data_IF_876411267641
#
_entry.id   IF_876411267641
#
_cell.length_a   1.000
_cell.length_b   1.000
_cell.length_c   1.000
_cell.angle_alpha   90.00
_cell.angle_beta   90.00
_cell.angle_gamma   90.00
#
_symmetry.space_group_name_H-M   'P 1'
#
loop_
_entity.id
_entity.type
_entity.pdbx_description
1 polymer ?
#
# COMPACT_ATOMS: atom_id res chain seq x y z
N UNK A 1 -40.76 59.16 -23.32
CA UNK A 1 -40.04 58.13 -22.36
C UNK A 1 -40.64 56.92 -22.22
N UNK A 2 -39.96 55.93 -22.30
CA UNK A 2 -40.04 54.48 -22.82
C UNK A 2 -39.58 54.30 -21.54
N UNK A 3 -40.67 53.68 -20.58
CA UNK A 3 -40.49 52.75 -18.96
C UNK A 3 -39.59 51.45 -19.36
N UNK A 4 -38.30 51.08 -19.16
CA UNK A 4 -37.56 49.91 -18.82
C UNK A 4 -38.46 49.01 -17.85
N UNK A 5 -38.73 48.07 -18.17
CA UNK A 5 -39.62 47.22 -17.65
C UNK A 5 -38.30 46.17 -16.53
N UNK A 6 -37.76 46.46 -15.24
CA UNK A 6 -37.01 46.13 -14.83
C UNK A 6 -37.43 44.62 -14.16
N UNK A 7 -38.13 43.83 -15.11
CA UNK A 7 -38.66 42.46 -14.65
C UNK A 7 -37.81 41.16 -15.15
N UNK A 8 -36.07 41.14 -15.35
CA UNK A 8 -35.48 40.39 -15.89
C UNK A 8 -34.46 40.22 -15.42
N UNK A 9 -34.37 40.59 -14.15
CA UNK A 9 -33.07 40.46 -13.32
C UNK A 9 -32.99 39.32 -12.06
N UNK A 10 -34.11 38.92 -11.90
CA UNK A 10 -34.30 37.96 -10.76
C UNK A 10 -33.50 36.31 -11.24
N UNK A 11 -34.09 35.96 -12.40
CA UNK A 11 -33.92 35.07 -13.27
C UNK A 11 -32.57 34.73 -13.58
N UNK A 12 -31.74 36.06 -14.09
CA UNK A 12 -30.13 35.48 -14.22
C UNK A 12 -29.49 35.28 -13.17
N UNK A 13 -29.57 35.95 -12.25
CA UNK A 13 -28.94 36.06 -10.56
C UNK A 13 -29.21 34.88 -9.91
N UNK A 14 -30.30 33.86 -10.36
CA UNK A 14 -31.13 32.88 -10.03
C UNK A 14 -30.20 31.51 -10.32
N UNK A 15 -29.89 31.57 -11.60
CA UNK A 15 -29.13 30.99 -12.36
C UNK A 15 -27.76 30.30 -11.59
N UNK A 16 -26.94 31.79 -11.77
CA UNK A 16 -25.93 32.48 -11.43
C UNK A 16 -25.10 31.43 -10.36
N UNK A 17 -26.51 31.56 -9.27
CA UNK A 17 -26.44 31.02 -8.45
C UNK A 17 -26.43 29.51 -8.00
N UNK A 18 -27.36 28.89 -8.71
CA UNK A 18 -27.09 27.45 -8.87
C UNK A 18 -26.26 27.10 -9.68
N UNK A 19 -25.68 27.47 -10.59
CA UNK A 19 -24.91 26.86 -11.18
C UNK A 19 -23.44 26.95 -10.61
N UNK A 20 -23.00 27.98 -9.09
CA UNK A 20 -22.18 27.91 -8.30
C UNK A 20 -22.29 26.72 -7.37
N UNK A 21 -23.49 26.02 -6.82
CA UNK A 21 -24.01 24.71 -6.32
C UNK A 21 -23.01 23.65 -6.85
N UNK A 22 -23.08 23.22 -8.46
CA UNK A 22 -22.81 22.44 -8.79
C UNK A 22 -21.15 22.09 -8.88
N UNK A 23 -20.29 22.95 -8.40
CA UNK A 23 -19.73 22.75 -8.62
C UNK A 23 -18.55 22.65 -7.25
N UNK A 24 -19.40 22.55 -6.33
CA UNK A 24 -18.44 22.18 -4.74
C UNK A 24 -19.03 20.63 -4.62
N UNK A 25 -19.21 19.86 -5.44
CA UNK A 25 -19.47 18.32 -4.72
C UNK A 25 -19.01 17.43 -5.82
N UNK A 26 -17.43 17.69 -6.10
CA UNK A 26 -16.23 16.91 -5.97
C UNK A 26 -16.22 16.29 -4.47
N UNK A 27 -17.31 15.49 -4.04
CA UNK A 27 -17.37 14.85 -2.98
C UNK A 27 -16.10 13.37 -3.68
N UNK A 28 -15.32 13.89 -3.28
CA UNK A 28 -14.01 12.41 -3.45
C UNK A 28 -15.19 11.32 -2.71
N UNK A 29 -16.23 10.92 -3.27
CA UNK A 29 -16.44 8.97 -3.32
C UNK A 29 -14.87 8.50 -3.65
N UNK A 30 -14.54 8.05 -2.59
CA UNK A 30 -13.06 7.62 -2.56
C UNK A 30 -13.95 5.87 -2.94
N UNK A 31 -13.81 5.89 -4.25
CA UNK A 31 -13.76 4.71 -4.77
C UNK A 31 -12.89 4.05 -4.51
N UNK A 32 -13.04 3.28 -3.51
CA UNK A 32 -12.05 2.12 -2.85
C UNK A 32 -11.55 0.90 -3.41
N UNK A 33 -12.28 1.49 -5.08
CA UNK A 33 -12.01 -0.30 -5.78
C UNK A 33 -10.94 0.30 -7.11
N UNK A 34 -10.38 1.54 -7.28
CA UNK A 34 -9.29 1.51 -7.99
C UNK A 34 -8.07 1.67 -7.39
N UNK A 35 -7.09 0.67 -7.07
CA UNK A 35 -5.48 1.09 -7.46
C UNK A 35 -4.92 1.82 -6.53
N UNK A 36 -5.53 2.45 -5.80
CA UNK A 36 -5.02 3.31 -4.64
C UNK A 36 -4.14 2.57 -2.96
N UNK A 37 -5.88 1.90 -3.14
CA UNK A 37 -5.29 0.84 -1.48
C UNK A 37 -4.45 -0.01 -1.42
N UNK A 38 -3.97 -0.48 -2.40
CA UNK A 38 -2.48 -1.77 -2.95
C UNK A 38 -1.57 -1.02 -3.13
N UNK A 39 -1.28 0.41 -2.66
CA UNK A 39 -0.45 1.08 -3.06
C UNK A 39 0.44 0.93 -1.92
N UNK A 40 2.09 0.19 -1.84
CA UNK A 40 3.10 0.75 -0.93
C UNK A 40 3.75 -0.91 -0.54
N UNK A 41 4.02 -1.22 0.59
CA UNK A 41 4.91 -2.39 0.93
C UNK A 41 3.60 -3.06 1.75
N UNK A 42 3.72 -4.46 0.85
CA UNK A 42 2.89 -5.61 1.33
C UNK A 42 4.17 -6.95 2.29
N UNK A 43 4.51 -7.20 3.23
CA UNK A 43 5.26 -7.74 3.94
C UNK A 43 4.01 -8.92 4.89
N UNK A 44 4.72 -10.18 4.95
CA UNK A 44 4.36 -10.95 5.87
C UNK A 44 4.81 -10.25 7.33
N UNK A 45 4.44 -9.70 7.61
CA UNK A 45 4.99 -9.04 8.88
C UNK A 45 4.68 -9.47 10.08
N UNK A 46 4.14 -10.40 10.14
CA UNK A 46 4.16 -11.28 11.44
C UNK A 46 4.79 -12.01 11.44
N UNK A 47 5.34 -12.77 10.54
CA UNK A 47 6.26 -14.17 10.43
C UNK A 47 7.61 -13.68 10.32
N UNK A 48 7.76 -12.52 10.09
CA UNK A 48 9.48 -11.48 10.15
C UNK A 48 9.58 -10.59 11.32
N UNK A 49 8.27 -10.41 11.99
CA UNK A 49 8.68 -9.94 13.49
C UNK A 49 8.98 -10.88 14.33
N UNK A 50 8.16 -12.32 14.20
CA UNK A 50 8.43 -13.33 15.03
C UNK A 50 9.83 -13.60 14.74
N UNK A 51 10.09 -14.07 13.83
CA UNK A 51 11.80 -14.43 13.23
C UNK A 51 12.74 -13.57 13.82
N UNK A 52 12.54 -12.42 13.69
CA UNK A 52 13.48 -11.58 14.55
C UNK A 52 13.32 -11.75 15.81
N UNK A 53 12.57 -11.51 16.58
CA UNK A 53 12.48 -11.88 17.72
C UNK A 53 12.65 -12.82 18.32
N UNK A 54 12.93 -13.98 17.95
CA UNK A 54 13.40 -15.41 18.09
C UNK A 54 15.10 -14.98 18.08
N UNK A 55 15.64 -14.81 16.76
CA UNK A 55 16.42 -14.41 16.73
C UNK A 55 17.18 -13.65 17.68
N UNK A 56 16.42 -12.44 18.38
CA UNK A 56 17.27 -11.53 19.30
C UNK A 56 16.99 -12.28 20.67
N UNK A 57 16.21 -13.06 21.44
CA UNK A 57 15.76 -13.55 22.15
C UNK A 57 16.68 -14.51 22.39
N UNK A 58 16.87 -15.36 21.65
CA UNK A 58 18.22 -16.93 21.37
C UNK A 58 19.58 -16.44 21.35
N UNK A 59 19.74 -15.50 20.72
CA UNK A 59 20.96 -15.22 20.28
C UNK A 59 20.97 -15.64 18.73
N UNK A 60 21.03 -15.91 17.81
CA UNK A 60 20.62 -17.18 17.07
C UNK A 60 20.93 -16.42 15.27
N UNK A 61 20.76 -15.11 16.03
CA UNK A 61 21.38 -14.12 14.42
C UNK A 61 23.15 -14.78 13.69
N UNK A 62 23.00 -14.62 12.55
CA UNK A 62 24.28 -15.15 11.91
C UNK A 62 25.11 -14.36 11.99
N UNK A 63 26.50 -14.05 11.93
CA UNK A 63 27.52 -13.15 12.09
C UNK A 63 27.63 -11.60 11.76
N UNK A 64 26.46 -11.69 10.51
CA UNK A 64 26.17 -10.58 9.91
C UNK A 64 24.93 -9.78 10.48
N UNK A 65 24.48 -10.10 11.33
CA UNK A 65 23.07 -10.17 12.18
C UNK A 65 22.04 -10.98 11.13
N UNK A 66 22.01 -11.26 10.38
CA UNK A 66 20.98 -11.55 9.69
C UNK A 66 19.73 -12.97 10.67
N UNK A 67 18.68 -12.48 10.25
CA UNK A 67 18.08 -13.58 10.74
C UNK A 67 16.73 -14.60 10.45
N UNK A 68 16.86 -14.28 9.09
CA UNK A 68 15.90 -14.66 7.83
C UNK A 68 14.92 -13.74 6.89
N UNK A 69 14.28 -14.32 5.69
CA UNK A 69 13.24 -13.30 5.24
C UNK A 69 12.75 -14.02 4.33
N UNK A 70 11.57 -13.13 3.78
CA UNK A 70 10.21 -13.49 3.55
C UNK A 70 10.35 -13.35 2.12
N UNK A 71 9.37 -13.75 1.35
CA UNK A 71 9.08 -12.91 -0.18
C UNK A 71 7.96 -11.80 0.02
N UNK A 72 8.32 -10.57 -0.57
CA UNK A 72 7.48 -9.25 -0.39
C UNK A 72 7.18 -8.52 -1.49
N UNK A 73 5.86 -7.95 -1.67
CA UNK A 73 6.09 -7.31 -2.89
C UNK A 73 5.68 -5.79 -2.66
N UNK A 74 6.09 -5.17 -3.12
CA UNK A 74 5.78 -3.53 -3.60
C UNK A 74 4.97 -2.57 -4.72
N UNK A 75 3.65 -2.70 -4.10
CA UNK A 75 3.19 -1.90 -5.59
C UNK A 75 3.14 -0.38 -5.55
N UNK A 76 4.04 0.29 -6.66
CA UNK A 76 4.54 0.94 -7.41
C UNK A 76 3.48 2.59 -7.74
N UNK A 77 2.40 1.88 -8.67
CA UNK A 77 1.57 2.32 -8.90
C UNK A 77 0.55 1.67 -9.69
N UNK A 78 -0.57 2.25 -10.35
CA UNK A 78 -1.87 1.46 -10.88
C UNK A 78 -1.37 -0.09 -11.53
N UNK A 79 0.12 -0.13 -12.28
CA UNK A 79 -0.02 -1.33 -12.93
C UNK A 79 1.39 -1.80 -12.34
N UNK A 80 2.18 -1.63 -11.75
CA UNK A 80 3.25 -2.27 -11.50
C UNK A 80 3.39 -2.48 -9.89
N UNK A 81 4.18 -3.52 -10.28
CA UNK A 81 4.30 -3.99 -8.63
C UNK A 81 6.07 -4.77 -8.99
N UNK A 82 6.37 -4.64 -7.92
CA UNK A 82 8.09 -5.48 -7.57
C UNK A 82 7.73 -6.31 -6.33
N UNK A 83 8.26 -7.34 -6.65
CA UNK A 83 8.38 -9.03 -5.59
C UNK A 83 9.77 -9.00 -5.26
N UNK A 84 9.97 -9.24 -3.56
CA UNK A 84 11.34 -9.11 -3.43
C UNK A 84 11.60 -10.09 -2.22
N UNK A 85 12.70 -10.29 -2.16
CA UNK A 85 12.81 -10.81 -0.21
C UNK A 85 13.19 -9.79 0.63
N UNK A 86 12.64 -9.57 1.01
CA UNK A 86 12.94 -8.90 2.75
C UNK A 86 13.68 -9.57 3.35
N UNK A 87 14.59 -9.22 3.57
CA UNK A 87 16.02 -9.76 4.71
C UNK A 87 15.34 -9.31 6.16
N UNK A 88 16.07 -9.94 7.19
CA UNK A 88 15.73 -8.99 9.09
C UNK A 88 17.24 -9.43 9.20
N UNK A 89 17.68 -7.90 9.74
CA UNK A 89 19.17 -8.01 10.19
C UNK A 89 18.97 -7.34 11.73
N UNK A 90 19.26 -7.72 12.74
CA UNK A 90 19.60 -7.19 13.83
C UNK A 90 20.70 -6.44 13.67
N UNK A 91 20.36 -4.96 14.34
CA UNK A 91 20.91 -3.85 14.18
C UNK A 91 20.85 -2.81 13.08
N UNK A 92 21.56 -1.78 12.71
CA UNK A 92 21.79 -0.75 11.92
C UNK A 92 22.25 -1.52 9.75
N UNK A 93 21.29 -1.59 9.13
CA UNK A 93 21.70 -2.09 7.81
C UNK A 93 21.81 -1.10 6.51
N UNK A 94 22.46 -0.95 6.17
CA UNK A 94 22.52 -0.12 4.62
C UNK A 94 21.46 -0.59 3.83
N UNK A 95 20.57 0.52 2.99
CA UNK A 95 19.69 0.28 2.22
C UNK A 95 18.42 -0.30 2.92
N UNK A 96 17.82 -0.22 4.33
CA UNK A 96 17.32 -0.89 4.98
C UNK A 96 15.66 0.29 4.44
N UNK A 97 14.85 -0.64 4.15
CA UNK A 97 13.75 0.64 3.71
C UNK A 97 12.59 0.91 5.09
N UNK A 98 12.54 -0.16 6.18
CA UNK A 98 12.02 0.20 7.10
C UNK A 98 12.80 -0.66 8.49
N UNK A 99 13.03 0.23 9.87
CA UNK A 99 13.48 -0.28 10.86
C UNK A 99 12.74 0.07 11.54
N UNK A 100 12.67 -1.11 12.71
CA UNK A 100 11.92 -1.04 13.78
C UNK A 100 12.40 -1.34 15.09
N UNK A 101 11.96 -1.41 16.57
CA UNK A 101 12.32 -1.47 17.40
C UNK A 101 11.98 -3.06 18.27
N UNK A 102 12.62 -4.26 17.97
CA UNK A 102 12.19 -5.73 18.60
C UNK A 102 12.69 -6.26 19.43
N UNK A 103 12.08 -6.78 20.85
CA UNK A 103 12.59 -7.21 21.82
C UNK A 103 14.23 -6.50 22.32
N UNK A 104 13.99 -4.88 22.53
CA UNK A 104 14.94 -3.93 22.37
C UNK A 104 16.32 -3.56 21.69
N UNK A 105 16.21 -4.43 20.50
CA UNK A 105 17.27 -4.36 19.54
C UNK A 105 16.20 -3.46 18.23
N UNK A 106 17.31 -2.85 17.61
CA UNK A 106 17.02 -2.38 16.31
C UNK A 106 16.80 -3.70 15.05
N UNK A 107 16.23 -3.70 14.54
CA UNK A 107 15.99 -4.60 13.24
C UNK A 107 15.57 -3.64 12.09
N UNK A 108 16.51 -4.39 11.22
CA UNK A 108 16.33 -3.53 10.07
C UNK A 108 16.30 -4.59 8.55
N UNK A 109 15.13 -4.05 8.06
CA UNK A 109 14.30 -4.74 6.77
C UNK A 109 14.99 -4.25 5.31
N UNK A 110 15.36 -4.94 4.84
CA UNK A 110 16.21 -4.71 3.65
C UNK A 110 15.88 -5.48 2.15
N UNK A 111 15.58 -5.10 1.35
CA UNK A 111 15.04 -5.60 0.01
C UNK A 111 16.18 -6.23 -1.12
N UNK A 112 16.03 -7.31 -1.11
CA UNK A 112 16.70 -8.03 -1.78
C UNK A 112 16.49 -8.53 -3.17
N UNK A 113 16.75 -9.23 -4.00
CA UNK A 113 16.43 -9.86 -5.33
C UNK A 113 15.32 -9.09 -6.24
N UNK A 114 15.12 -7.76 -5.89
CA UNK A 114 14.18 -7.04 -6.93
C UNK A 114 13.58 -7.44 -7.84
N UNK A 115 12.48 -7.82 -8.41
CA UNK A 115 12.02 -7.73 -9.77
C UNK A 115 10.86 -7.76 -9.94
N UNK A 116 10.57 -6.36 -11.41
CA UNK A 116 9.43 -5.65 -11.56
C UNK A 116 8.17 -6.30 -12.58
N UNK A 117 7.46 -6.35 -12.02
CA UNK A 117 6.25 -7.10 -12.90
C UNK A 117 5.13 -5.94 -13.12
N UNK A 118 4.20 -6.48 -14.25
CA UNK A 118 3.00 -5.36 -14.06
C UNK A 118 1.87 -6.58 -13.47
N UNK A 119 1.02 -6.06 -12.89
CA UNK A 119 -0.26 -6.60 -12.31
C UNK A 119 -2.00 -5.70 -13.25
N UNK A 120 -2.56 -6.54 -12.64
CA UNK A 120 -4.41 -5.70 -12.86
C UNK A 120 -5.28 -6.38 -11.62
N UNK A 121 -5.63 -5.44 -11.14
CA UNK A 121 -6.67 -5.52 -9.99
C UNK A 121 -7.85 -6.06 -10.77
N UNK A 122 -8.93 -6.91 -10.42
CA UNK A 122 -10.06 -7.46 -10.75
C UNK A 122 -11.31 -7.42 -9.39
N UNK A 123 -11.63 -6.77 -9.18
CA UNK A 123 -12.74 -6.25 -7.65
C UNK A 123 -11.32 -6.22 -6.99
N UNK A 124 -11.24 -7.59 -5.97
CA UNK A 124 -10.56 -7.89 -4.49
C UNK A 124 -9.77 -8.85 -5.12
N UNK A 125 -9.30 -8.76 -6.32
CA UNK A 125 -8.19 -9.51 -6.79
C UNK A 125 -7.41 -9.03 -7.18
N UNK A 126 -5.93 -9.38 -7.33
CA UNK A 126 -4.45 -8.76 -7.41
C UNK A 126 -4.22 -10.06 -8.43
N UNK A 127 -3.66 -10.23 -9.71
CA UNK A 127 -3.42 -10.85 -11.01
C UNK A 127 -1.83 -9.96 -11.36
N UNK A 128 -0.84 -11.00 -10.89
CA UNK A 128 0.87 -10.43 -11.00
C UNK A 128 1.03 -11.28 -12.64
N UNK A 129 1.84 -10.53 -13.33
CA UNK A 129 2.60 -11.27 -14.52
C UNK A 129 3.49 -12.65 -14.12
N UNK A 130 4.21 -12.42 -13.20
CA UNK A 130 4.71 -13.90 -12.95
C UNK A 130 3.87 -14.98 -12.54
N UNK A 131 2.65 -14.77 -12.55
CA UNK A 131 1.45 -16.06 -12.15
C UNK A 131 1.19 -15.80 -11.27
N UNK A 132 1.60 -15.23 -10.08
CA UNK A 132 0.86 -15.20 -8.64
C UNK A 132 -0.76 -14.09 -8.75
N UNK A 133 -1.53 -15.15 -7.98
CA UNK A 133 -2.56 -14.57 -7.69
C UNK A 133 -2.81 -13.93 -6.41
N UNK A 134 -3.27 -12.90 -5.98
CA UNK A 134 -3.45 -12.28 -4.40
C UNK A 134 -4.98 -11.74 -4.45
N UNK A 135 -5.24 -12.24 -2.96
CA UNK A 135 -6.72 -11.52 -2.86
C UNK A 135 -6.87 -11.04 -1.52
N UNK A 136 -7.61 -9.51 -1.97
CA UNK A 136 -7.97 -8.37 -0.45
C UNK A 136 -8.33 -8.60 0.01
N UNK A 137 -8.38 -9.53 1.27
CA UNK A 137 -9.35 -9.28 2.23
C UNK A 137 -9.16 -8.16 3.83
N UNK A 138 -9.79 -7.49 4.10
CA UNK A 138 -9.55 -6.64 5.07
C UNK A 138 -8.32 -6.01 5.30
N UNK A 139 -8.01 -5.77 4.22
CA UNK A 139 -6.52 -4.53 4.49
C UNK A 139 -5.60 -5.62 4.61
N UNK A 140 -5.56 -6.82 4.07
CA UNK A 140 -4.69 -7.74 4.16
C UNK A 140 -4.40 -8.59 2.41
N UNK A 141 -3.11 -9.11 2.04
CA UNK A 141 -3.17 -9.98 0.49
C UNK A 141 -3.12 -11.35 1.56
N UNK A 142 -3.91 -11.95 0.91
CA UNK A 142 -3.46 -13.89 0.39
C UNK A 142 -2.79 -13.72 -0.94
N UNK A 143 -2.24 -14.87 -1.06
CA UNK A 143 -1.47 -15.09 -1.95
C UNK A 143 -1.86 -16.58 -2.23
N UNK A 144 -2.60 -17.17 -3.27
CA UNK A 144 -2.99 -18.12 -3.66
C UNK A 144 -1.38 -19.21 -3.36
N UNK A 145 -1.86 -20.33 -2.87
CA UNK A 145 -0.79 -21.27 -2.40
C UNK A 145 0.38 -21.09 -1.63
N UNK A 146 0.37 -19.86 -1.20
CA UNK A 146 1.63 -19.32 0.15
C UNK A 146 0.80 -19.26 1.41
N UNK A 147 1.05 -19.79 2.62
CA UNK A 147 0.55 -20.13 4.31
C UNK A 147 0.45 -18.44 4.67
N UNK A 148 1.23 -17.72 3.94
CA UNK A 148 1.77 -16.46 4.51
C UNK A 148 0.24 -14.97 4.06
N UNK A 149 0.10 -14.54 5.34
CA UNK A 149 -0.68 -13.23 4.82
C UNK A 149 -0.01 -12.02 4.67
N UNK A 150 -0.05 -11.49 3.93
CA UNK A 150 0.57 -10.14 3.67
C UNK A 150 -0.19 -8.93 4.15
N UNK A 151 0.36 -8.27 4.93
CA UNK A 151 -0.15 -6.98 5.41
C UNK A 151 0.54 -5.37 4.98
N UNK A 152 0.24 -4.65 4.87
CA UNK A 152 0.30 -3.31 4.37
C UNK A 152 1.56 -2.95 5.29
N UNK A 153 2.52 -2.68 5.12
CA UNK A 153 3.43 -1.87 5.94
C UNK A 153 3.22 -0.57 6.10
N UNK A 154 2.89 0.20 7.84
CA UNK A 154 2.56 1.66 7.61
C UNK A 154 3.73 2.24 7.82
#
# INVERSE_FOLDING_TARGET
MKSFKLWQLPGFILCLLLGLVFFSSCDKDDDETGGGGVIGYWLAVTDLRDMAREAVEEDNADEDGFTGGAVSYRFLNANTVESFTTNCYIGHKSGAFHTETISGKTVSFVAENVRTYTYVLDGNKVYITDGTIGTLVNGEVRVDGLLFTFQKLE
#
